data_IF_541252382753
#
_entry.id   IF_541252382753
#
_cell.length_a   1.000
_cell.length_b   1.000
_cell.length_c   1.000
_cell.angle_alpha   90.00
_cell.angle_beta   90.00
_cell.angle_gamma   90.00
#
_symmetry.space_group_name_H-M   'P 1'
#
loop_
_entity.id
_entity.type
_entity.pdbx_description
1 polymer ?
#
# COMPACT_ATOMS: atom_id res chain seq x y z
N UNK A 1 -23.64 -4.64 -13.64
CA UNK A 1 -23.30 -2.94 -14.15
C UNK A 1 -22.25 -2.94 -13.18
N UNK A 2 -20.89 -2.94 -13.45
CA UNK A 2 -20.04 -2.64 -12.63
C UNK A 2 -18.41 -1.80 -13.42
N UNK A 3 -19.23 -0.75 -14.26
CA UNK A 3 -18.10 -0.31 -15.33
C UNK A 3 -18.03 1.48 -14.58
N UNK A 4 -18.54 2.26 -13.87
CA UNK A 4 -18.42 3.22 -13.42
C UNK A 4 -17.69 3.34 -12.14
N UNK A 5 -16.15 2.92 -12.53
CA UNK A 5 -15.39 2.78 -10.73
C UNK A 5 -13.35 3.43 -11.34
N UNK A 6 -13.84 3.68 -12.53
CA UNK A 6 -12.57 4.44 -12.58
C UNK A 6 -12.45 5.07 -13.66
N UNK A 7 -12.26 6.43 -12.99
CA UNK A 7 -12.05 7.61 -13.30
C UNK A 7 -11.21 8.25 -14.48
N UNK A 8 -9.93 7.09 -14.84
CA UNK A 8 -8.79 7.35 -15.44
C UNK A 8 -8.98 6.15 -16.49
N UNK A 9 -8.95 6.53 -17.98
CA UNK A 9 -9.05 4.98 -18.81
C UNK A 9 -7.95 4.33 -18.40
N UNK A 10 -8.09 2.83 -17.98
CA UNK A 10 -6.94 1.57 -18.21
C UNK A 10 -5.57 1.81 -18.97
N UNK A 11 -4.55 2.28 -18.24
CA UNK A 11 -3.44 2.32 -18.89
C UNK A 11 -2.56 1.50 -19.31
N UNK A 12 -2.21 1.47 -21.13
CA UNK A 12 -1.59 0.04 -21.72
C UNK A 12 -0.13 -0.06 -20.62
N UNK A 13 0.61 -1.00 -21.00
CA UNK A 13 1.96 -1.87 -20.33
C UNK A 13 3.05 -0.06 -20.84
N UNK A 14 3.37 0.32 -22.20
CA UNK A 14 3.80 1.37 -22.87
C UNK A 14 3.43 2.52 -22.39
N UNK A 15 2.09 2.71 -21.71
CA UNK A 15 1.91 4.06 -20.44
C UNK A 15 2.40 3.68 -19.25
N UNK A 16 2.20 2.81 -18.79
CA UNK A 16 2.90 2.54 -17.33
C UNK A 16 4.21 2.73 -17.24
N UNK A 17 4.80 2.50 -18.28
CA UNK A 17 5.96 2.02 -18.48
C UNK A 17 6.91 3.66 -18.70
N UNK A 18 6.18 4.37 -19.77
CA UNK A 18 6.57 5.51 -19.76
C UNK A 18 6.41 6.63 -18.80
N UNK A 19 5.39 6.44 -17.94
CA UNK A 19 5.21 7.21 -16.33
C UNK A 19 6.66 6.83 -15.64
N UNK A 20 6.71 5.64 -15.62
CA UNK A 20 7.98 4.75 -14.78
C UNK A 20 9.12 5.42 -15.16
N UNK A 21 9.77 6.03 -16.18
CA UNK A 21 10.77 6.55 -16.31
C UNK A 21 10.68 7.99 -16.55
N UNK A 22 9.50 8.69 -16.54
CA UNK A 22 9.19 10.09 -15.85
C UNK A 22 9.41 10.69 -14.58
N UNK A 23 9.06 9.21 -14.03
CA UNK A 23 9.19 9.54 -12.68
C UNK A 23 10.70 8.97 -12.02
N UNK A 24 11.52 7.97 -12.92
CA UNK A 24 12.62 8.22 -12.28
C UNK A 24 13.45 9.65 -12.86
N UNK A 25 13.32 10.28 -14.05
CA UNK A 25 14.02 11.14 -14.68
C UNK A 25 13.59 12.34 -13.67
N UNK A 26 12.48 12.55 -12.60
CA UNK A 26 12.30 13.56 -11.65
C UNK A 26 13.76 13.71 -10.38
N UNK A 27 14.46 12.31 -10.65
CA UNK A 27 15.62 12.30 -9.63
C UNK A 27 14.85 11.96 -8.15
N UNK A 28 15.54 12.39 -6.85
CA UNK A 28 15.14 12.43 -5.76
C UNK A 28 13.87 13.09 -5.48
N UNK A 29 12.71 13.11 -5.02
CA UNK A 29 11.65 13.20 -5.13
C UNK A 29 11.46 13.23 -3.40
N UNK A 30 10.86 14.10 -2.70
CA UNK A 30 10.47 14.60 -1.16
C UNK A 30 9.11 13.76 -1.02
N UNK A 31 9.49 12.99 -0.13
CA UNK A 31 8.36 12.35 0.25
C UNK A 31 6.49 12.80 0.71
N UNK A 32 5.74 12.02 0.14
CA UNK A 32 4.18 12.62 0.50
C UNK A 32 3.95 12.57 1.80
N UNK A 33 4.69 10.96 2.45
CA UNK A 33 3.86 11.11 3.59
C UNK A 33 5.25 10.77 4.62
N UNK A 34 4.61 11.07 5.86
CA UNK A 34 5.66 10.30 6.98
C UNK A 34 5.75 9.09 7.13
N UNK A 35 6.85 8.63 7.70
CA UNK A 35 6.69 7.20 7.80
C UNK A 35 7.08 5.70 6.96
N UNK A 36 7.19 4.93 6.94
CA UNK A 36 7.14 3.64 6.24
C UNK A 36 6.55 3.30 4.94
N UNK A 37 5.07 4.20 5.14
CA UNK A 37 4.58 3.84 3.95
C UNK A 37 4.70 5.06 2.48
N UNK A 38 5.15 6.29 3.39
CA UNK A 38 6.08 7.32 2.43
C UNK A 38 6.10 7.21 0.78
N UNK A 39 6.82 6.01 0.57
CA UNK A 39 7.38 5.42 -0.94
C UNK A 39 6.59 4.93 -1.59
N UNK A 40 5.45 3.80 -0.95
CA UNK A 40 4.22 3.95 -1.76
C UNK A 40 3.43 5.17 -1.89
N UNK A 41 2.78 5.77 -0.80
CA UNK A 41 2.10 7.00 -1.14
C UNK A 41 2.91 8.00 -2.29
N UNK A 42 3.79 8.06 -2.35
CA UNK A 42 4.66 8.67 -2.74
C UNK A 42 4.83 8.35 -4.68
N UNK A 43 4.86 7.52 -4.92
CA UNK A 43 5.12 6.62 -6.29
C UNK A 43 3.53 6.56 -6.72
N UNK A 44 2.24 6.29 -5.77
CA UNK A 44 0.92 6.86 -6.65
C UNK A 44 0.74 8.17 -7.04
N UNK A 45 0.77 9.24 -6.36
CA UNK A 45 0.60 10.59 -6.23
C UNK A 45 1.34 10.56 -7.63
N UNK A 46 2.49 10.38 -7.68
CA UNK A 46 3.89 10.53 -8.75
C UNK A 46 2.70 9.57 -10.30
N UNK A 47 2.10 8.72 -10.40
CA UNK A 47 1.62 8.05 -11.75
C UNK A 47 0.06 8.17 -11.36
N UNK A 48 -0.41 9.70 -10.44
CA UNK A 48 -1.72 9.84 -10.71
C UNK A 48 -2.78 8.71 -10.31
N UNK A 49 -2.31 7.98 -9.32
CA UNK A 49 -3.27 6.93 -8.52
C UNK A 49 -3.79 7.64 -7.61
N UNK A 50 -5.07 7.57 -7.25
CA UNK A 50 -5.71 7.74 -5.89
C UNK A 50 -5.81 6.73 -5.37
N UNK A 51 -5.14 7.07 -3.92
CA UNK A 51 -5.26 6.33 -2.60
C UNK A 51 -6.75 5.02 -2.24
N UNK A 52 -6.49 3.80 -2.38
CA UNK A 52 -8.14 3.64 -2.34
C UNK A 52 -7.66 2.03 -1.27
N UNK A 53 -8.93 1.44 -0.61
CA UNK A 53 -9.03 0.54 -0.11
C UNK A 53 -9.60 -1.02 -0.60
N UNK A 54 -9.82 -0.77 -2.08
CA UNK A 54 -10.66 -1.25 -2.84
C UNK A 54 -9.52 -2.87 -3.01
N UNK A 55 -10.05 -3.81 -2.72
CA UNK A 55 -9.15 -5.50 -2.93
C UNK A 55 -9.25 -5.76 -4.13
N UNK A 56 -8.41 -4.51 -5.49
CA UNK A 56 -8.39 -5.24 -6.63
C UNK A 56 -7.11 -4.13 -7.43
N UNK A 57 -6.56 -4.44 -8.44
CA UNK A 57 -5.45 -3.95 -9.21
C UNK A 57 -5.23 -2.28 -9.02
N UNK A 58 -3.78 -1.66 -8.69
CA UNK A 58 -4.00 -0.13 -9.22
C UNK A 58 -4.21 0.17 -10.96
N UNK A 59 -3.92 -0.50 -11.42
CA UNK A 59 -4.29 -0.46 -13.33
C UNK A 59 -4.26 -1.50 -14.06
N UNK A 60 -5.72 -1.63 -14.18
CA UNK A 60 -6.06 -3.14 -15.43
C UNK A 60 -5.97 -4.36 -14.39
N UNK A 61 -4.90 -4.88 -14.36
CA UNK A 61 -4.37 -6.34 -14.07
C UNK A 61 -3.62 -6.16 -13.30
N UNK A 62 -2.63 -4.85 -13.49
CA UNK A 62 -1.45 -5.00 -12.72
C UNK A 62 -1.79 -3.73 -11.12
N UNK A 63 -0.78 -4.66 -10.47
CA UNK A 63 -0.83 -4.36 -8.92
C UNK A 63 0.69 -3.25 -8.82
N UNK A 64 0.69 -2.10 -8.64
CA UNK A 64 1.70 -1.53 -8.56
C UNK A 64 2.45 -1.66 -6.74
N UNK A 65 3.23 -2.00 -6.73
CA UNK A 65 4.20 -1.89 -5.51
C UNK A 65 5.72 -1.21 -5.25
N UNK A 66 5.91 -0.82 -3.89
CA UNK A 66 7.37 0.24 -3.91
C UNK A 66 7.71 -0.45 -3.04
N UNK A 67 9.32 -0.14 -3.10
CA UNK A 67 9.99 -0.95 -1.94
C UNK A 67 11.79 -0.08 -2.21
N UNK A 68 11.98 0.02 -0.70
CA UNK A 68 13.50 0.77 -0.55
C UNK A 68 14.83 -0.24 -0.85
N UNK A 69 15.67 -0.43 -2.11
CA UNK A 69 16.35 -0.93 -2.49
C UNK A 69 17.17 -2.12 -1.55
N UNK A 70 17.78 -1.33 -0.37
CA UNK A 70 18.37 -1.76 0.65
C UNK A 70 17.55 -2.61 1.98
N UNK A 71 16.12 -2.48 1.40
CA UNK A 71 15.28 -3.06 2.75
C UNK A 71 15.32 -4.56 2.50
N UNK A 72 15.86 -4.77 4.07
CA UNK A 72 15.65 -6.09 4.50
C UNK A 72 13.96 -6.39 4.84
N UNK A 73 13.35 -5.46 4.60
CA UNK A 73 11.87 -5.64 4.98
C UNK A 73 11.26 -6.46 3.73
N UNK A 74 9.87 -7.70 4.25
CA UNK A 74 9.17 -8.30 3.21
C UNK A 74 8.51 -7.30 2.41
N UNK A 75 8.24 -7.81 1.24
CA UNK A 75 7.23 -7.50 0.26
C UNK A 75 5.76 -7.68 0.37
N UNK A 76 4.80 -6.56 1.52
CA UNK A 76 3.41 -6.97 1.27
C UNK A 76 3.05 -7.24 0.17
N UNK A 77 2.47 -8.31 -0.11
CA UNK A 77 1.59 -8.74 -1.40
C UNK A 77 0.31 -8.04 -0.78
N UNK A 78 -0.57 -8.63 -0.08
CA UNK A 78 -1.62 -8.25 0.50
C UNK A 78 -1.84 -8.46 1.51
N UNK A 79 -2.86 -7.83 2.43
CA UNK A 79 -3.36 -8.45 3.78
C UNK A 79 -4.95 -9.16 3.87
N UNK A 80 -4.81 -9.81 4.31
CA UNK A 80 -5.84 -10.79 4.75
C UNK A 80 -6.85 -11.41 5.89
N UNK A 81 -7.72 -10.94 6.44
CA UNK A 81 -8.31 -11.38 7.66
C UNK A 81 -8.89 -12.72 7.72
N UNK A 82 -8.45 -13.51 8.50
CA UNK A 82 -8.99 -15.02 8.49
C UNK A 82 -10.34 -15.12 8.93
N UNK A 83 -10.61 -16.42 8.95
CA UNK A 83 -11.95 -16.76 9.13
C UNK A 83 -12.25 -17.60 10.56
N UNK A 84 -13.06 -17.00 11.67
CA UNK A 84 -14.17 -16.53 11.36
C UNK A 84 -14.10 -15.19 12.03
N UNK A 85 -14.91 -14.29 11.29
CA UNK A 85 -14.74 -12.64 11.41
C UNK A 85 -14.37 -12.44 12.94
N UNK A 86 -13.54 -11.47 13.56
CA UNK A 86 -12.75 -10.74 14.41
C UNK A 86 -11.74 -12.06 15.15
N UNK A 87 -11.39 -13.03 14.94
CA UNK A 87 -10.21 -13.76 14.87
C UNK A 87 -8.97 -12.92 15.47
N UNK A 88 -8.67 -11.50 14.33
CA UNK A 88 -7.35 -11.39 15.07
C UNK A 88 -7.51 -10.78 16.29
N UNK A 89 -8.86 -10.12 16.91
CA UNK A 89 -9.22 -9.39 18.15
C UNK A 89 -9.26 -10.14 18.87
N UNK A 90 -9.85 -11.58 18.81
CA UNK A 90 -9.58 -12.76 19.90
C UNK A 90 -8.13 -13.16 20.20
N UNK A 91 -7.12 -12.95 19.24
CA UNK A 91 -5.98 -13.23 19.12
C UNK A 91 -5.22 -12.26 20.02
N UNK A 92 -5.83 -10.87 19.36
CA UNK A 92 -4.68 -10.03 20.01
C UNK A 92 -5.18 -9.79 21.57
N UNK A 93 -6.71 -10.42 22.29
CA UNK A 93 -7.17 -10.10 24.11
C UNK A 93 -6.00 -11.43 24.02
N UNK A 94 -5.87 -12.17 23.81
CA UNK A 94 -5.13 -13.37 24.02
C UNK A 94 -3.76 -13.70 24.90
N UNK A 95 -3.13 -13.08 23.64
CA UNK A 95 -1.50 -13.04 23.08
C UNK A 95 -0.99 -11.64 23.26
N UNK A 96 -1.62 -10.41 23.46
CA UNK A 96 -1.20 -9.37 22.93
C UNK A 96 -0.66 -8.74 24.12
N UNK A 97 0.63 -7.84 24.21
CA UNK A 97 1.14 -7.40 25.08
C UNK A 97 0.84 -5.99 25.74
N UNK A 98 1.41 -5.30 26.42
CA UNK A 98 1.01 -3.93 26.58
C UNK A 98 2.14 -3.13 25.98
N UNK A 99 1.22 -1.86 25.35
CA UNK A 99 2.22 -1.15 23.94
C UNK A 99 3.32 -0.48 24.62
N UNK A 100 4.46 -0.36 24.49
CA UNK A 100 5.70 0.17 24.79
C UNK A 100 5.14 1.35 25.30
N UNK A 101 4.23 2.44 24.37
CA UNK A 101 3.74 3.45 24.95
C UNK A 101 3.33 4.14 25.73
N UNK A 102 2.93 2.91 26.61
CA UNK A 102 2.52 3.62 27.77
C UNK A 102 0.75 4.11 27.52
N UNK A 103 0.42 3.75 26.25
CA UNK A 103 -0.98 4.35 26.18
C UNK A 103 -2.54 3.37 26.39
N UNK A 104 -1.65 2.34 27.48
CA UNK A 104 -2.91 0.98 27.97
C UNK A 104 -3.85 0.52 27.25
N UNK A 105 -2.67 0.40 25.54
CA UNK A 105 -3.23 -0.48 24.71
C UNK A 105 -2.66 -1.92 24.69
N UNK A 106 -3.07 -2.91 24.21
CA UNK A 106 -2.59 -4.24 23.75
C UNK A 106 -1.99 -4.15 22.31
N UNK A 107 -1.02 -4.49 22.11
CA UNK A 107 -0.12 -4.96 20.80
C UNK A 107 0.35 -6.57 20.61
N UNK A 108 0.12 -6.50 19.41
CA UNK A 108 0.42 -7.98 18.76
C UNK A 108 1.08 -7.97 17.49
N UNK A 109 1.85 -7.96 17.68
CA UNK A 109 3.12 -8.02 15.85
C UNK A 109 3.44 -9.25 15.23
#
# INVERSE_FOLDING_TARGET
MVEEKFQIPPLTEDEIRCRLVRIKNKGFVVTHRHGPTGVGKTLEDLSGIPENNLPGPDHRCYELKSGRKNSQSMLTLFTKSPLPPKANSELLKRFGYLSVKGNGRKELH
#
